data_IF_539678301107
#
_entry.id   IF_539678301107
#
_cell.length_a   1.000
_cell.length_b   1.000
_cell.length_c   1.000
_cell.angle_alpha   90.00
_cell.angle_beta   90.00
_cell.angle_gamma   90.00
#
_symmetry.space_group_name_H-M   'P 1'
#
loop_
_entity.id
_entity.type
_entity.pdbx_description
1 polymer ?
#
# COMPACT_ATOMS: atom_id res chain seq x y z
N UNK A 1 0.93 1.13 19.97
CA UNK A 1 1.62 -0.32 20.56
C UNK A 1 1.15 -1.42 19.39
N UNK A 2 -0.06 -2.09 19.84
CA UNK A 2 -0.19 -3.30 18.82
C UNK A 2 0.01 -2.98 17.47
N UNK A 3 -0.98 -2.69 16.77
CA UNK A 3 -1.15 -1.72 15.20
C UNK A 3 -0.11 -1.69 14.77
N UNK A 4 1.48 -0.98 15.50
CA UNK A 4 2.31 -0.09 15.01
C UNK A 4 3.44 -1.64 14.95
N UNK A 5 3.13 -2.41 16.02
CA UNK A 5 4.10 -3.54 15.81
C UNK A 5 3.27 -4.35 15.18
N UNK A 6 1.85 -5.14 14.94
CA UNK A 6 1.29 -5.51 13.53
C UNK A 6 1.97 -5.07 12.27
N UNK A 7 2.08 -3.69 12.10
CA UNK A 7 2.87 -3.56 10.53
C UNK A 7 4.30 -3.68 10.68
N UNK A 8 4.85 -3.18 11.83
CA UNK A 8 6.60 -4.11 11.58
C UNK A 8 6.79 -5.25 11.25
N UNK A 9 5.61 -5.96 11.63
CA UNK A 9 5.80 -7.67 11.70
C UNK A 9 5.39 -8.24 10.31
N UNK A 10 4.17 -7.17 9.95
CA UNK A 10 3.71 -7.06 8.45
C UNK A 10 4.71 -7.12 7.67
N UNK A 11 5.73 -5.57 7.51
CA UNK A 11 6.37 -5.40 6.22
C UNK A 11 8.17 -6.17 6.70
N UNK A 12 8.38 -6.99 7.81
CA UNK A 12 8.88 -7.60 8.03
C UNK A 12 8.98 -8.61 7.09
N UNK A 13 7.92 -8.92 6.23
CA UNK A 13 7.64 -10.51 5.98
C UNK A 13 6.92 -11.65 6.24
N UNK A 14 6.08 -11.10 7.56
CA UNK A 14 5.40 -11.62 8.59
C UNK A 14 3.97 -11.19 8.27
N UNK A 15 3.47 -10.90 6.93
CA UNK A 15 2.00 -10.75 6.37
C UNK A 15 0.97 -11.34 7.62
N UNK A 16 0.88 -12.93 7.53
CA UNK A 16 0.31 -13.21 8.12
C UNK A 16 0.11 -12.78 9.79
N UNK A 17 0.64 -13.15 10.56
CA UNK A 17 0.96 -12.74 11.84
C UNK A 17 0.84 -10.91 11.74
N UNK A 18 1.34 -10.08 11.29
CA UNK A 18 1.58 -8.90 11.23
C UNK A 18 -0.19 -8.52 11.50
N UNK A 19 -0.75 -8.88 9.95
CA UNK A 19 -1.88 -8.23 10.08
C UNK A 19 -3.09 -8.55 10.65
N UNK A 20 -3.29 -10.13 10.81
CA UNK A 20 -3.79 -10.09 12.26
C UNK A 20 -3.64 -8.96 13.47
N UNK A 21 -2.21 -8.66 14.14
CA UNK A 21 -2.54 -7.79 14.93
C UNK A 21 -3.05 -6.76 14.67
N UNK A 22 -3.01 -6.54 13.56
CA UNK A 22 -3.43 -4.76 13.08
C UNK A 22 -5.02 -5.29 13.18
N UNK A 23 -5.71 -6.35 12.29
CA UNK A 23 -6.78 -6.45 12.73
C UNK A 23 -7.57 -6.45 14.09
N UNK A 24 -7.21 -6.77 15.03
CA UNK A 24 -7.46 -7.22 16.24
C UNK A 24 -7.04 -5.75 16.82
N UNK A 25 -6.10 -4.82 16.89
CA UNK A 25 -6.05 -3.31 16.94
C UNK A 25 -7.25 -2.40 16.08
N UNK A 26 -7.61 -2.62 15.07
CA UNK A 26 -8.78 -2.32 14.50
C UNK A 26 -9.85 -2.41 15.15
N UNK A 27 -10.16 -3.55 15.43
CA UNK A 27 -11.51 -3.94 16.39
C UNK A 27 -12.13 -3.07 17.43
N UNK A 28 -10.85 -3.19 18.31
CA UNK A 28 -10.72 -2.61 19.83
C UNK A 28 -10.59 -1.06 19.62
N UNK A 29 -10.28 -0.40 18.41
CA UNK A 29 -10.76 1.26 18.45
C UNK A 29 -11.01 1.28 16.85
N UNK A 30 -12.66 1.07 16.60
CA UNK A 30 -13.12 1.06 15.32
C UNK A 30 -13.62 2.48 14.74
N UNK A 31 -13.05 3.31 15.07
CA UNK A 31 -13.56 4.92 14.83
C UNK A 31 -11.79 5.47 14.41
N UNK A 32 -10.89 4.61 14.67
CA UNK A 32 -9.22 5.10 13.69
C UNK A 32 -9.33 4.87 12.70
N UNK A 33 -9.09 5.48 11.31
CA UNK A 33 -8.98 5.58 10.09
C UNK A 33 -7.61 5.18 9.70
N UNK A 34 -6.98 5.50 10.68
CA UNK A 34 -4.88 5.29 10.69
C UNK A 34 -5.38 3.43 10.43
N UNK A 35 -6.05 2.79 10.91
CA UNK A 35 -5.60 1.30 10.35
C UNK A 35 -6.58 0.85 9.21
N UNK A 36 -6.68 1.46 8.54
CA UNK A 36 -7.58 1.21 7.45
C UNK A 36 -6.36 0.96 5.98
N UNK A 37 -5.29 1.98 5.93
CA UNK A 37 -4.29 1.95 5.13
C UNK A 37 -3.46 0.60 5.35
N UNK A 38 -3.24 0.42 7.00
CA UNK A 38 -2.35 -1.03 7.15
C UNK A 38 -3.50 -2.06 6.87
N UNK A 39 -4.76 -2.08 7.16
CA UNK A 39 -5.47 -3.33 6.24
C UNK A 39 -5.69 -3.37 4.97
N UNK A 40 -5.44 -2.08 3.94
CA UNK A 40 -5.34 -2.04 2.79
C UNK A 40 -3.91 -2.87 2.22
N UNK A 41 -3.02 -2.80 3.18
CA UNK A 41 -2.04 -3.11 2.86
C UNK A 41 -1.52 -4.62 2.58
N UNK A 42 -2.57 -5.23 4.30
CA UNK A 42 -2.43 -6.27 4.34
C UNK A 42 -3.46 -7.10 3.39
N UNK A 43 -4.59 -6.66 3.15
CA UNK A 43 -5.18 -7.48 1.96
C UNK A 43 -4.91 -7.29 0.16
N UNK A 44 -3.57 -6.37 0.45
CA UNK A 44 -2.84 -6.31 -1.28
C UNK A 44 -2.19 -7.21 -1.05
N UNK A 45 -1.00 -7.50 -0.15
CA UNK A 45 -0.11 -8.93 0.05
C UNK A 45 -0.87 -10.22 0.26
N UNK A 46 -2.04 -10.09 0.64
CA UNK A 46 -2.68 -11.65 0.90
C UNK A 46 -3.74 -12.12 -0.71
N UNK A 47 -3.54 -11.12 -1.35
CA UNK A 47 -4.13 -10.63 -2.78
C UNK A 47 -5.57 -10.49 -3.08
N UNK A 48 -6.05 -10.21 -1.76
CA UNK A 48 -7.37 -9.70 -2.19
C UNK A 48 -7.67 -8.50 -2.86
N UNK A 49 -7.05 -8.38 -3.39
CA UNK A 49 -7.49 -6.57 -4.13
C UNK A 49 -8.70 -5.78 -4.03
N UNK A 50 -9.86 -6.67 -3.50
CA UNK A 50 -11.47 -6.23 -3.68
C UNK A 50 -11.46 -5.50 -2.08
N UNK A 51 -11.19 -6.30 -1.27
CA UNK A 51 -10.94 -5.86 0.16
C UNK A 51 -9.46 -4.82 0.60
N UNK A 52 -8.78 -4.77 0.07
CA UNK A 52 -7.55 -3.75 -0.45
C UNK A 52 -7.97 -2.64 -1.13
N UNK A 53 -9.27 -2.46 -2.11
CA UNK A 53 -9.58 -1.05 -2.81
C UNK A 53 -10.80 -0.84 -1.67
N UNK A 54 -11.71 -2.10 -1.08
CA UNK A 54 -12.66 -0.74 -0.34
C UNK A 54 -11.55 -0.23 0.99
N UNK A 55 -10.75 -0.75 1.34
CA UNK A 55 -9.75 -0.19 2.68
C UNK A 55 -9.40 1.36 2.25
N UNK A 56 -8.66 1.03 0.76
CA UNK A 56 -8.07 2.44 -0.01
C UNK A 56 -9.03 3.47 0.28
N UNK A 57 -10.51 3.61 -0.08
CA UNK A 57 -11.53 4.33 -0.34
C UNK A 57 -11.89 4.82 0.66
N UNK A 58 -12.17 4.00 1.59
CA UNK A 58 -12.52 4.40 3.60
C UNK A 58 -11.28 5.15 3.99
N UNK A 59 -9.92 5.49 3.98
CA UNK A 59 -8.92 5.68 4.25
C UNK A 59 -8.57 7.48 4.12
N UNK A 60 -8.92 8.13 5.17
CA UNK A 60 -8.49 9.73 5.06
C UNK A 60 -7.52 10.36 4.72
N UNK A 61 -6.83 9.79 3.82
CA UNK A 61 -5.49 10.12 3.90
C UNK A 61 -4.78 10.19 2.40
N UNK A 62 -6.12 10.92 1.44
CA UNK A 62 -5.24 11.29 0.47
C UNK A 62 -4.73 12.54 -0.23
N UNK A 63 -4.11 13.15 0.89
CA UNK A 63 -2.76 14.29 0.75
C UNK A 63 -1.40 12.94 1.07
N UNK A 64 -0.90 12.01 1.54
CA UNK A 64 0.03 11.20 1.83
C UNK A 64 0.54 10.67 0.76
N UNK A 65 1.69 10.53 0.18
CA UNK A 65 2.23 10.37 -0.87
C UNK A 65 2.09 8.51 -0.73
N UNK A 66 2.52 7.74 -0.02
CA UNK A 66 2.75 7.06 0.31
C UNK A 66 1.13 5.89 0.34
N UNK A 67 0.12 6.86 0.62
CA UNK A 67 -1.34 6.44 -0.15
C UNK A 67 -1.37 5.96 -1.29
N UNK A 68 -1.37 6.96 -2.17
CA UNK A 68 -1.22 7.15 -3.66
C UNK A 68 -0.44 5.90 -4.29
N UNK A 69 1.00 5.80 -3.45
CA UNK A 69 1.43 4.17 -4.20
C UNK A 69 0.57 3.31 -3.37
N UNK A 70 0.42 2.90 -2.57
CA UNK A 70 -0.40 1.76 -2.15
C UNK A 70 -1.90 1.46 -2.76
N UNK A 71 -2.85 2.70 -2.85
CA UNK A 71 -4.01 2.94 -3.87
C UNK A 71 -3.37 2.53 -5.45
N UNK A 72 -2.42 2.89 -6.65
CA UNK A 72 -1.71 2.74 -7.42
C UNK A 72 -1.35 1.57 -7.97
N UNK A 73 -0.76 0.52 -6.57
CA UNK A 73 -0.86 -1.06 -6.77
C UNK A 73 -2.29 -1.48 -6.19
N UNK A 74 -2.49 -1.25 -5.79
CA UNK A 74 -4.17 -2.02 -5.37
C UNK A 74 -5.11 -1.96 -6.45
N UNK A 75 -4.92 -0.96 -7.08
CA UNK A 75 -6.30 -0.44 -8.15
C UNK A 75 -5.27 -1.32 -9.64
N UNK A 76 -3.89 -1.35 -9.80
CA UNK A 76 -3.55 -1.91 -10.81
C UNK A 76 -3.39 -3.39 -10.65
N UNK A 77 -3.36 -4.01 -9.84
CA UNK A 77 -3.64 -5.52 -9.74
C UNK A 77 -4.42 -5.88 -9.23
N UNK A 78 -5.89 -4.94 -8.98
CA UNK A 78 -7.57 -5.08 -9.08
C UNK A 78 -8.37 -5.05 -10.30
N UNK A 79 -7.51 -4.36 -11.18
CA UNK A 79 -8.04 -4.19 -12.40
C UNK A 79 -9.31 -3.12 -12.19
N UNK A 80 -8.76 -2.28 -11.65
CA UNK A 80 -9.52 -0.92 -11.39
C UNK A 80 -8.77 -0.21 -12.36
N UNK A 81 -8.76 0.16 -13.27
CA UNK A 81 -7.86 1.34 -14.63
C UNK A 81 -8.00 2.35 -14.65
N UNK A 82 -9.48 3.12 -14.36
CA UNK A 82 -9.93 4.28 -13.92
C UNK A 82 -9.12 4.73 -12.34
N UNK A 83 -8.84 4.50 -11.66
CA UNK A 83 -8.59 4.61 -10.50
C UNK A 83 -6.91 4.57 -10.45
N UNK A 84 -6.39 3.48 -10.66
CA UNK A 84 -4.60 3.34 -10.64
C UNK A 84 -4.33 4.83 -11.91
N UNK A 85 -5.22 4.74 -13.29
CA UNK A 85 -4.65 6.02 -13.59
C UNK A 85 -4.66 7.32 -13.07
N UNK A 86 -5.37 7.60 -12.40
CA UNK A 86 -5.98 8.85 -11.28
C UNK A 86 -4.68 8.98 -10.49
N UNK A 87 -4.21 7.76 -9.43
CA UNK A 87 -3.12 7.74 -8.46
C UNK A 87 -1.87 7.65 -9.13
N UNK A 88 -1.62 7.22 -10.12
CA UNK A 88 -0.09 7.89 -11.27
C UNK A 88 -0.48 9.09 -11.40
N UNK A 89 -1.17 9.43 -12.23
CA UNK A 89 -1.19 11.01 -12.65
C UNK A 89 -0.99 11.58 -11.46
N UNK A 90 -2.05 11.85 -10.25
CA UNK A 90 -1.64 12.24 -8.79
C UNK A 90 0.20 12.40 -8.56
N UNK A 91 0.70 11.00 -8.34
CA UNK A 91 2.03 10.81 -8.34
C UNK A 91 3.05 11.34 -8.83
N UNK A 92 2.89 11.69 -10.47
CA UNK A 92 3.67 12.01 -11.16
C UNK A 92 3.74 13.95 -11.54
N UNK A 93 2.64 14.02 -11.11
CA UNK A 93 2.25 15.37 -10.72
C UNK A 93 3.10 15.87 -9.64
N UNK A 94 2.58 15.76 -8.43
CA UNK A 94 2.89 16.17 -6.64
C UNK A 94 3.94 15.58 -6.07
N UNK A 95 4.78 14.41 -6.86
CA UNK A 95 5.40 13.26 -6.36
C UNK A 95 6.77 13.06 -7.40
N UNK A 96 7.23 13.81 -8.26
CA UNK A 96 7.79 13.85 -9.15
C UNK A 96 9.39 13.13 -8.83
N UNK A 97 9.67 13.54 -7.74
CA UNK A 97 11.14 13.03 -6.90
C UNK A 97 11.43 11.55 -6.22
N UNK A 98 9.70 11.59 -5.55
CA UNK A 98 9.54 10.20 -5.33
C UNK A 98 9.62 8.70 -6.58
N UNK A 99 9.15 9.91 -7.65
CA UNK A 99 8.75 8.52 -8.85
C UNK A 99 10.33 7.88 -9.05
N UNK A 100 10.86 9.02 -9.60
CA UNK A 100 12.58 9.20 -9.77
C UNK A 100 13.65 7.55 -8.72
N UNK A 101 13.05 8.07 -7.22
CA UNK A 101 13.55 7.05 -6.38
C UNK A 101 12.97 5.68 -6.10
N UNK A 102 12.11 5.21 -6.43
CA UNK A 102 10.71 4.87 -6.19
C UNK A 102 11.51 3.05 -5.49
N UNK A 103 12.34 2.47 -6.12
CA UNK A 103 13.09 1.68 -5.47
C UNK A 103 13.48 1.78 -4.35
N UNK A 104 14.47 2.85 -3.71
CA UNK A 104 14.68 3.26 -2.44
C UNK A 104 13.71 3.28 -1.83
N UNK A 105 12.61 4.06 -2.03
CA UNK A 105 11.44 4.61 -1.18
C UNK A 105 10.37 3.23 -0.76
N UNK A 106 10.81 1.91 -1.55
CA UNK A 106 9.86 0.85 -1.48
C UNK A 106 11.34 0.20 -0.06
N UNK A 107 12.26 0.00 -1.01
CA UNK A 107 13.03 -0.70 0.00
C UNK A 107 13.64 -0.25 1.34
N UNK A 108 13.10 0.83 1.37
CA UNK A 108 13.19 1.18 3.11
C UNK A 108 12.15 1.43 3.78
N UNK A 109 10.64 0.67 2.83
CA UNK A 109 9.59 0.07 3.83
C UNK A 109 9.76 -0.93 3.84
N UNK A 110 9.62 -2.00 3.09
CA UNK A 110 9.66 -3.32 2.65
C UNK A 110 10.55 -4.07 2.84
N UNK A 111 11.16 -4.85 3.74
CA UNK A 111 12.31 -5.72 4.35
C UNK A 111 12.56 -6.76 3.50
N UNK A 112 11.78 -7.40 2.61
CA UNK A 112 12.06 -8.51 1.68
C UNK A 112 12.30 -8.38 0.20
N UNK A 113 13.52 -8.27 -0.23
CA UNK A 113 13.37 -8.13 -1.51
C UNK A 113 12.36 -8.58 -3.26
N UNK A 114 11.63 -9.59 -2.00
CA UNK A 114 10.03 -9.92 -3.24
C UNK A 114 9.02 -9.41 -3.02
N UNK A 115 9.03 -8.48 -1.81
CA UNK A 115 8.08 -8.24 -1.44
C UNK A 115 8.03 -6.38 -2.27
N UNK A 116 9.13 -6.02 -2.25
CA UNK A 116 9.26 -5.12 -2.81
C UNK A 116 9.39 -5.00 -4.80
N UNK A 117 9.67 -6.30 -5.07
CA UNK A 117 9.83 -6.78 -6.40
C UNK A 117 8.29 -6.75 -6.74
N UNK A 118 7.67 -7.10 -6.08
CA UNK A 118 6.51 -7.55 -6.25
C UNK A 118 5.51 -6.47 -6.22
N UNK A 119 5.60 -5.31 -5.09
CA UNK A 119 5.12 -3.91 -5.24
C UNK A 119 5.42 -3.15 -6.49
N UNK A 120 6.75 -3.28 -6.31
CA UNK A 120 7.48 -2.60 -8.13
C UNK A 120 6.77 -3.04 -9.25
N UNK A 121 6.58 -3.46 -9.51
CA UNK A 121 5.68 -4.89 -10.14
C UNK A 121 4.30 -4.38 -10.51
N UNK A 122 3.52 -3.95 -9.40
CA UNK A 122 2.53 -3.75 -8.91
C UNK A 122 2.18 -2.30 -9.91
N UNK A 123 3.23 -1.21 -9.38
CA UNK A 123 3.16 -0.08 -9.89
C UNK A 123 3.40 0.03 -11.05
N UNK A 124 4.49 -0.48 -12.01
CA UNK A 124 4.45 -0.52 -13.30
C UNK A 124 3.13 -1.09 -14.00
N UNK A 125 2.49 -2.20 -13.32
CA UNK A 125 1.22 -2.80 -14.03
C UNK A 125 0.68 -1.56 -13.81
N UNK A 126 0.38 -0.39 -12.91
CA UNK A 126 -0.52 0.48 -13.20
C UNK A 126 -0.33 1.70 -14.02
N UNK A 127 1.10 1.87 -14.40
CA UNK A 127 1.43 2.19 -15.22
C UNK A 127 2.36 3.51 -15.32
N UNK A 128 2.74 3.51 -13.74
CA UNK A 128 4.08 4.11 -13.22
C UNK A 128 5.23 4.16 -13.94
N UNK A 129 5.74 4.73 -14.43
CA UNK A 129 7.16 5.21 -15.17
C UNK A 129 8.12 4.59 -14.12
N UNK A 130 8.37 3.52 -13.53
CA UNK A 130 9.65 3.13 -12.75
C UNK A 130 10.85 3.09 -13.82
N UNK A 131 12.14 3.54 -13.11
CA UNK A 131 13.66 3.04 -13.95
C UNK A 131 13.71 1.71 -12.96
N UNK A 132 14.03 0.60 -13.76
CA UNK A 132 14.60 -0.79 -13.15
C UNK A 132 15.89 0.05 -12.59
#
# INVERSE_FOLDING_TARGET
>A
FMGEYGERLAVSGNWHDGCQLIAEARQKNPGSGYYDVDLALCSYFSGDYSQAAMWINKSPFPSNPVYHLLAAAVFGEGGYKIAADREVAWLNQNQPDLVKNMRQVVSARLARSQDVEFFLGSLRKAGLGIAD
#
